data_IF_736320948971
#
_entry.id   IF_736320948971
#
_cell.length_a   1.000
_cell.length_b   1.000
_cell.length_c   1.000
_cell.angle_alpha   90.00
_cell.angle_beta   90.00
_cell.angle_gamma   90.00
#
_symmetry.space_group_name_H-M   'P 1'
#
loop_
_entity.id
_entity.type
_entity.pdbx_description
1 polymer ?
#
# COMPACT_ATOMS: atom_id res chain seq x y z
N UNK A 1 -17.73 -2.01 7.90
CA UNK A 1 -17.40 -0.22 8.08
C UNK A 1 -15.95 -0.09 7.98
N UNK A 2 -15.08 -0.82 8.68
CA UNK A 2 -13.62 -0.44 8.59
C UNK A 2 -13.03 -0.48 7.56
N UNK A 3 -13.95 -1.06 6.17
CA UNK A 3 -12.65 -0.47 4.97
C UNK A 3 -12.96 0.83 4.25
N UNK A 4 -14.48 1.53 5.05
CA UNK A 4 -14.78 2.53 3.79
C UNK A 4 -14.13 3.62 5.04
N UNK A 5 -14.13 3.25 5.97
CA UNK A 5 -13.08 4.41 7.11
C UNK A 5 -11.73 4.50 6.53
N UNK A 6 -11.12 3.67 6.49
CA UNK A 6 -10.02 3.36 6.16
C UNK A 6 -9.54 4.24 4.94
N UNK A 7 -10.57 3.67 3.76
CA UNK A 7 -10.20 4.29 2.17
C UNK A 7 -10.53 6.09 2.46
N UNK A 8 -11.74 6.07 3.17
CA UNK A 8 -11.83 7.62 3.43
C UNK A 8 -10.94 7.98 4.21
N UNK A 9 -10.12 7.53 4.97
CA UNK A 9 -8.71 8.50 5.55
C UNK A 9 -8.01 8.68 5.19
N UNK A 10 -7.30 7.29 4.17
CA UNK A 10 -6.68 7.44 2.84
C UNK A 10 -6.57 8.45 1.91
N UNK A 11 -7.78 8.84 1.47
CA UNK A 11 -8.71 9.62 0.53
C UNK A 11 -8.08 11.13 0.69
N UNK A 12 -8.61 11.24 1.93
CA UNK A 12 -8.23 12.88 2.97
C UNK A 12 -6.42 12.87 3.21
N UNK A 13 -6.13 11.37 3.58
CA UNK A 13 -5.08 11.81 3.85
C UNK A 13 -3.85 12.26 2.88
N UNK A 14 -4.35 12.04 1.48
CA UNK A 14 -3.52 12.33 0.16
C UNK A 14 -3.25 13.45 -0.28
N UNK A 15 -4.34 14.53 0.63
CA UNK A 15 -4.38 15.72 0.37
C UNK A 15 -4.26 16.46 1.01
N UNK A 16 -3.65 16.23 2.37
CA UNK A 16 -3.32 16.93 3.66
C UNK A 16 -1.26 17.11 3.38
N UNK A 17 -1.12 17.68 4.47
CA UNK A 17 0.35 17.97 4.74
C UNK A 17 1.05 16.70 5.03
N UNK A 18 1.42 15.88 4.49
CA UNK A 18 2.49 14.65 5.22
C UNK A 18 3.45 15.05 6.00
N UNK A 19 4.30 15.69 5.26
CA UNK A 19 5.47 16.39 6.44
C UNK A 19 5.72 17.84 6.28
N UNK A 20 6.89 19.03 6.61
CA UNK A 20 6.75 20.09 6.17
C UNK A 20 6.91 20.42 4.98
N UNK A 21 6.31 21.23 4.05
CA UNK A 21 6.48 21.42 3.07
C UNK A 21 5.87 20.42 2.02
N UNK A 22 5.54 19.23 2.41
CA UNK A 22 5.49 17.87 1.56
C UNK A 22 3.68 17.21 1.94
N UNK A 23 3.06 17.38 0.46
CA UNK A 23 1.68 16.89 0.54
C UNK A 23 2.06 15.71 0.02
N UNK A 24 1.38 14.48 0.06
CA UNK A 24 1.50 12.99 -0.63
C UNK A 24 1.03 13.11 -2.25
N UNK A 25 0.03 14.31 -2.24
CA UNK A 25 0.20 14.09 -4.21
C UNK A 25 0.72 15.31 -5.12
N UNK A 26 1.36 16.07 -3.97
CA UNK A 26 2.13 17.30 -5.32
C UNK A 26 4.05 16.69 -4.67
N UNK A 27 4.11 16.15 -3.92
CA UNK A 27 5.49 15.57 -3.58
C UNK A 27 6.12 14.84 -4.42
N UNK A 28 5.13 14.25 -5.34
CA UNK A 28 6.19 12.99 -6.03
C UNK A 28 6.01 13.02 -7.45
N UNK A 29 5.88 14.25 -8.28
CA UNK A 29 6.00 14.87 -9.23
C UNK A 29 7.44 15.84 -10.03
N UNK A 30 8.38 15.94 -8.87
CA UNK A 30 9.30 16.40 -8.93
C UNK A 30 10.57 15.95 -10.05
N UNK A 31 11.06 14.01 -9.93
CA UNK A 31 11.30 13.59 -10.83
C UNK A 31 10.98 12.32 -10.90
N UNK A 32 11.57 11.97 -11.83
CA UNK A 32 11.51 10.22 -11.98
C UNK A 32 11.32 9.34 -11.33
N UNK A 33 12.27 9.16 -10.49
CA UNK A 33 12.68 7.92 -9.49
C UNK A 33 11.06 8.28 -9.02
N UNK A 34 11.25 9.47 -7.98
CA UNK A 34 9.77 9.87 -7.44
C UNK A 34 8.53 9.76 -8.04
N UNK A 35 8.48 9.90 -9.49
CA UNK A 35 7.15 9.50 -9.89
C UNK A 35 7.26 8.02 -10.10
N UNK A 36 8.05 7.55 -10.07
CA UNK A 36 8.04 6.01 -10.21
C UNK A 36 8.06 5.36 -8.72
N UNK A 37 8.27 5.52 -7.82
CA UNK A 37 8.90 4.73 -6.90
C UNK A 37 7.81 5.43 -5.63
N UNK A 38 6.75 6.38 -5.43
CA UNK A 38 6.44 7.21 -4.55
C UNK A 38 4.66 7.14 -5.68
N UNK A 39 4.63 7.62 -6.91
CA UNK A 39 4.06 7.72 -7.39
C UNK A 39 2.61 6.40 -7.88
N UNK A 40 3.52 5.23 -7.55
CA UNK A 40 3.06 4.65 -7.84
C UNK A 40 2.16 3.91 -6.82
N UNK A 41 2.63 4.30 -5.52
CA UNK A 41 2.10 4.12 -4.30
C UNK A 41 0.67 5.03 -4.17
N UNK A 42 0.66 6.26 -4.75
CA UNK A 42 -0.10 7.22 -4.72
C UNK A 42 -1.82 6.83 -5.75
N UNK A 43 -1.25 6.40 -6.57
CA UNK A 43 -1.72 5.24 -8.10
C UNK A 43 -2.64 4.38 -6.74
N UNK A 44 -2.16 3.21 -5.90
CA UNK A 44 -2.77 2.63 -5.68
C UNK A 44 -3.56 2.84 -4.18
N UNK A 45 -3.07 3.68 -3.46
CA UNK A 45 -3.98 4.42 -2.74
C UNK A 45 -5.65 4.69 -3.05
N UNK A 46 -5.19 5.48 -4.49
CA UNK A 46 -6.16 5.54 -5.12
C UNK A 46 -7.33 4.40 -5.47
N UNK A 47 -6.47 3.33 -6.37
CA UNK A 47 -6.67 2.54 -6.64
C UNK A 47 -7.69 1.40 -5.34
N UNK A 48 -7.26 1.88 -4.26
CA UNK A 48 -7.72 0.88 -3.12
C UNK A 48 -9.54 1.84 -2.72
N UNK A 49 -8.89 2.84 -2.69
CA UNK A 49 -10.06 4.47 -2.65
C UNK A 49 -11.25 4.26 -3.63
N UNK A 50 -11.15 3.84 -5.01
CA UNK A 50 -11.96 3.70 -6.23
C UNK A 50 -12.76 1.88 -5.78
N UNK A 51 -11.68 0.90 -5.13
CA UNK A 51 -12.41 -0.23 -5.10
C UNK A 51 -13.33 -0.13 -4.18
N UNK A 52 -12.83 0.50 -3.20
CA UNK A 52 -13.68 -0.14 -1.74
C UNK A 52 -15.02 1.25 -1.75
N UNK A 53 -14.73 2.46 -2.30
CA UNK A 53 -16.42 3.33 -2.46
C UNK A 53 -16.84 3.53 -3.65
N UNK A 54 -16.39 3.43 -4.61
CA UNK A 54 -17.21 2.96 -5.82
C UNK A 54 -17.48 1.58 -6.20
N UNK A 55 -18.56 1.34 -6.46
CA UNK A 55 -19.37 0.15 -6.53
C UNK A 55 -18.86 -0.34 -8.03
N UNK A 56 -19.13 0.34 -9.03
CA UNK A 56 -18.99 0.68 -10.63
C UNK A 56 -17.34 -0.09 -10.32
N UNK A 57 -16.83 0.39 -9.77
CA UNK A 57 -14.93 0.20 -9.96
C UNK A 57 -14.85 -1.36 -9.28
N UNK A 58 -15.81 -1.87 -8.13
CA UNK A 58 -15.32 -2.56 -7.53
C UNK A 58 -15.68 -3.88 -8.26
N UNK A 59 -16.97 -3.92 -9.20
CA UNK A 59 -17.22 -4.77 -10.34
C UNK A 59 -16.42 -4.84 -11.25
N UNK A 60 -15.95 -3.64 -11.78
CA UNK A 60 -14.26 -3.61 -12.89
C UNK A 60 -13.21 -5.17 -12.28
N UNK A 61 -12.89 -4.54 -11.12
CA UNK A 61 -11.93 -5.50 -10.15
C UNK A 61 -12.16 -6.97 -10.63
N UNK A 62 -13.27 -7.38 -9.55
CA UNK A 62 -14.15 -8.87 -9.97
C UNK A 62 -14.09 -9.30 -11.23
N UNK A 63 -14.03 -8.74 -11.94
CA UNK A 63 -14.17 -9.36 -13.35
C UNK A 63 -12.36 -9.27 -14.15
N UNK A 64 -11.97 -8.73 -13.75
CA UNK A 64 -10.26 -8.46 -13.98
C UNK A 64 -9.14 -9.06 -13.45
N UNK A 65 -9.83 -10.09 -11.87
CA UNK A 65 -8.96 -10.03 -11.10
C UNK A 65 -7.84 -11.09 -11.00
N UNK A 66 -8.06 -12.02 -11.62
CA UNK A 66 -6.97 -12.88 -11.78
C UNK A 66 -6.04 -12.35 -12.99
N UNK A 67 -5.94 -11.35 -13.53
CA UNK A 67 -5.10 -10.60 -14.38
C UNK A 67 -4.39 -9.53 -13.61
N UNK A 68 -5.10 -8.68 -12.86
CA UNK A 68 -4.90 -7.72 -12.06
C UNK A 68 -3.81 -7.76 -10.81
N UNK A 69 -4.28 -9.30 -10.22
CA UNK A 69 -3.47 -9.74 -9.05
C UNK A 69 -2.42 -10.53 -9.59
N UNK A 70 -2.30 -11.05 -10.69
CA UNK A 70 -0.70 -11.81 -11.52
C UNK A 70 0.25 -9.91 -11.39
N UNK A 71 -0.33 -9.07 -12.36
CA UNK A 71 0.34 -7.81 -12.45
C UNK A 71 0.74 -6.98 -11.05
N UNK A 72 0.21 -7.07 -10.04
CA UNK A 72 0.00 -6.33 -8.82
C UNK A 72 1.32 -6.89 -7.88
N UNK A 73 1.13 -8.51 -7.98
CA UNK A 73 2.06 -9.22 -7.45
C UNK A 73 3.88 -8.75 -7.79
N UNK A 74 3.84 -8.53 -8.97
CA UNK A 74 4.90 -8.30 -10.29
C UNK A 74 5.43 -7.00 -9.42
N UNK A 75 4.61 -6.01 -9.60
CA UNK A 75 4.79 -4.80 -9.08
C UNK A 75 5.06 -5.05 -7.75
N UNK A 76 4.29 -5.36 -6.84
CA UNK A 76 4.97 -5.58 -5.47
C UNK A 76 6.81 -5.87 -5.01
N UNK A 77 6.85 -6.83 -5.79
CA UNK A 77 7.65 -7.46 -5.76
C UNK A 77 9.16 -6.79 -6.83
N UNK A 78 8.59 -5.88 -7.82
CA UNK A 78 9.52 -4.77 -8.21
C UNK A 78 9.61 -3.58 -7.10
N UNK A 79 8.62 -3.02 -6.55
CA UNK A 79 8.97 -2.18 -6.17
C UNK A 79 9.89 -2.87 -4.36
N UNK A 80 9.84 -3.56 -4.16
CA UNK A 80 10.13 -4.41 -2.94
C UNK A 80 11.73 -4.73 -3.34
N UNK A 81 12.12 -4.87 -5.09
CA UNK A 81 13.47 -5.08 -4.77
C UNK A 81 14.22 -3.34 -5.19
N UNK A 82 13.04 -2.21 -5.51
CA UNK A 82 13.92 -1.87 -5.81
C UNK A 82 13.90 -0.62 -4.54
N UNK A 83 12.96 -0.69 -3.50
CA UNK A 83 13.46 -0.09 -2.00
C UNK A 83 14.42 -0.69 -1.32
N UNK A 84 14.43 -1.93 -1.14
CA UNK A 84 15.83 -2.67 -0.97
C UNK A 84 17.01 -2.35 -1.28
N UNK A 85 17.53 -2.18 -2.87
CA UNK A 85 18.35 -1.99 -3.20
C UNK A 85 18.99 -0.59 -3.05
N UNK A 86 17.80 0.45 -3.31
CA UNK A 86 18.19 2.12 -3.24
C UNK A 86 18.38 2.04 -1.62
N UNK A 87 17.85 1.76 -0.91
CA UNK A 87 18.42 1.91 0.67
C UNK A 87 19.51 0.78 1.14
N UNK A 88 19.56 0.02 0.57
CA UNK A 88 21.20 -1.01 0.65
C UNK A 88 22.04 -0.14 0.09
N UNK A 89 22.00 1.07 -1.18
CA UNK A 89 22.83 2.03 -1.55
C UNK A 89 23.04 3.21 -0.72
N UNK A 90 22.87 3.41 0.37
CA UNK A 90 22.46 4.63 0.86
C UNK A 90 22.05 6.03 0.31
N UNK A 91 21.38 5.79 -0.31
CA UNK A 91 20.85 7.22 -1.37
C UNK A 91 19.84 8.19 -0.06
N UNK A 92 20.46 9.48 -0.07
CA UNK A 92 20.11 10.18 0.96
C UNK A 92 19.07 10.65 0.24
N UNK A 93 17.90 10.90 -0.02
CA UNK A 93 16.94 10.97 -0.84
C UNK A 93 15.69 10.06 -0.17
N UNK A 94 16.27 8.68 0.49
CA UNK A 94 15.61 7.34 0.26
C UNK A 94 15.40 6.76 1.79
N UNK A 95 14.06 6.01 2.26
CA UNK A 95 14.37 5.66 3.50
C UNK A 95 15.45 5.19 3.71
N UNK A 96 15.80 4.86 5.53
CA UNK A 96 16.86 3.96 5.26
C UNK A 96 16.58 2.29 5.66
N UNK A 97 17.73 1.70 5.26
CA UNK A 97 17.69 0.41 5.24
C UNK A 97 16.61 -0.22 6.52
N UNK A 98 16.77 0.08 7.95
CA UNK A 98 15.54 0.10 8.96
C UNK A 98 14.44 0.18 8.52
N UNK A 99 14.25 1.03 8.33
CA UNK A 99 12.43 1.19 7.93
C UNK A 99 12.00 0.84 6.52
N UNK A 100 13.15 0.65 5.66
CA UNK A 100 12.22 -0.16 4.37
C UNK A 100 12.57 -1.88 5.21
N UNK A 101 13.14 -1.99 5.64
CA UNK A 101 13.54 -3.88 6.22
C UNK A 101 12.07 -4.17 7.25
N UNK A 102 11.37 -3.24 7.71
CA UNK A 102 10.19 -3.21 8.33
C UNK A 102 9.12 -3.14 7.70
N UNK A 103 9.02 -2.35 6.73
CA UNK A 103 8.21 -2.24 5.73
C UNK A 103 8.01 -3.48 5.09
N UNK A 104 8.59 -4.24 4.52
CA UNK A 104 9.15 -5.83 3.73
C UNK A 104 8.53 -6.90 4.88
N UNK A 105 8.76 -6.53 6.13
CA UNK A 105 8.51 -7.80 6.94
C UNK A 105 7.16 -7.61 7.41
N UNK A 106 6.30 -6.28 7.47
CA UNK A 106 5.25 -6.29 7.53
C UNK A 106 4.03 -7.04 6.33
N UNK A 107 4.95 -6.36 5.37
CA UNK A 107 3.85 -6.23 3.49
C UNK A 107 4.39 -7.91 3.38
N UNK A 108 5.37 -8.39 3.33
CA UNK A 108 5.82 -9.79 3.39
C UNK A 108 5.10 -10.85 3.91
N UNK A 109 4.98 -10.21 4.98
CA UNK A 109 4.23 -11.14 6.01
C UNK A 109 2.51 -11.28 5.56
N UNK A 110 2.16 -10.04 5.26
CA UNK A 110 0.76 -10.00 5.40
C UNK A 110 0.73 -11.02 4.14
N UNK A 111 1.41 -10.60 2.73
CA UNK A 111 1.20 -11.28 1.64
C UNK A 111 1.53 -13.03 1.84
N UNK A 112 2.17 -12.96 2.61
CA UNK A 112 2.40 -14.85 2.86
C UNK A 112 0.79 -15.17 3.49
N UNK A 113 0.63 -14.66 4.84
CA UNK A 113 -0.34 -14.86 5.58
C UNK A 113 -1.84 -15.03 4.05
N UNK A 114 -1.82 -13.79 3.32
CA UNK A 114 -3.00 -13.94 2.80
C UNK A 114 -3.20 -15.40 1.30
N UNK A 115 -2.04 -15.69 1.30
CA UNK A 115 -1.84 -17.09 1.07
C UNK A 115 -2.57 -18.14 1.01
N UNK A 116 -3.08 -19.18 0.01
CA UNK A 116 -4.25 -20.08 -0.10
C UNK A 116 -5.51 -19.76 0.49
N UNK A 117 -5.94 -18.32 1.01
CA UNK A 117 -7.14 -17.79 1.55
C UNK A 117 -8.11 -16.91 0.72
N UNK A 118 -9.28 -17.68 0.52
CA UNK A 118 -10.09 -16.98 -0.83
C UNK A 118 -9.45 -16.96 -2.58
N UNK A 119 -10.16 -16.35 -3.20
CA UNK A 119 -10.01 -16.30 -4.65
C UNK A 119 -8.98 -15.18 -5.08
N UNK A 120 -8.00 -15.34 -6.20
CA UNK A 120 -7.08 -14.23 -6.89
C UNK A 120 -7.91 -12.60 -6.52
N UNK A 121 -9.45 -12.48 -6.97
CA UNK A 121 -10.38 -11.53 -6.81
C UNK A 121 -10.24 -10.81 -5.21
N UNK A 122 -10.84 -11.63 -4.63
CA UNK A 122 -10.70 -11.42 -3.23
C UNK A 122 -9.70 -10.92 -2.37
N UNK A 123 -9.01 -11.24 -2.75
CA UNK A 123 -7.36 -11.01 -2.39
C UNK A 123 -6.78 -9.36 -2.87
N UNK A 124 -7.58 -9.36 -3.46
CA UNK A 124 -7.02 -8.15 -4.68
C UNK A 124 -7.23 -6.90 -4.01
N UNK A 125 -7.86 -6.71 -3.28
CA UNK A 125 -8.08 -5.53 -2.10
C UNK A 125 -7.07 -5.38 -1.65
N UNK A 126 -6.45 -6.29 -0.72
CA UNK A 126 -5.46 -6.58 0.26
C UNK A 126 -4.47 -6.70 -0.24
N UNK A 127 -3.63 -7.43 -1.76
CA UNK A 127 -3.25 -6.66 -2.68
C UNK A 127 -2.80 -5.49 -2.79
N UNK A 128 -3.80 -4.47 -3.33
CA UNK A 128 -3.53 -3.29 -3.39
C UNK A 128 -2.86 -2.41 -2.48
N UNK A 129 -2.89 -2.89 -1.56
CA UNK A 129 -2.78 -2.75 0.08
C UNK A 129 -1.40 -2.55 0.69
N UNK A 130 -1.05 -4.30 0.32
CA UNK A 130 0.18 -4.20 0.16
C UNK A 130 1.57 -3.95 -0.49
N UNK A 131 0.62 -3.63 -1.95
CA UNK A 131 1.79 -3.06 -2.90
C UNK A 131 2.21 -1.62 -2.61
N UNK A 132 1.80 -1.01 -1.94
CA UNK A 132 1.22 0.89 -1.47
C UNK A 132 1.71 0.60 -0.21
N UNK A 133 2.27 -0.48 0.46
CA UNK A 133 2.31 -0.84 1.93
C UNK A 133 3.98 -0.35 2.26
N UNK A 134 4.97 -0.86 1.23
CA UNK A 134 5.83 -0.99 1.36
C UNK A 134 6.62 0.13 1.41
N UNK A 135 5.99 1.35 0.49
CA UNK A 135 6.55 3.06 1.16
C UNK A 135 6.09 3.85 1.95
N UNK A 136 4.61 3.40 2.21
CA UNK A 136 3.88 3.85 3.29
C UNK A 136 4.58 4.02 4.73
N UNK A 137 5.08 2.36 4.65
CA UNK A 137 5.56 2.23 5.96
C UNK A 137 6.77 2.27 6.16
N UNK A 138 7.58 2.40 5.21
CA UNK A 138 9.21 2.94 5.39
C UNK A 138 9.13 4.45 5.33
N UNK A 139 8.33 5.61 4.52
CA UNK A 139 8.44 7.08 4.74
C UNK A 139 7.74 7.03 6.53
N UNK A 140 6.25 6.20 6.96
CA UNK A 140 6.04 6.51 8.06
C UNK A 140 7.36 6.46 8.96
N UNK A 141 7.74 5.26 9.08
CA UNK A 141 8.96 5.37 10.31
C UNK A 141 10.01 6.71 10.32
N UNK A 142 10.58 6.42 8.60
CA UNK A 142 11.18 7.84 8.52
C UNK A 142 11.01 8.91 9.26
N UNK A 143 9.99 9.35 8.37
CA UNK A 143 9.00 10.45 9.15
C UNK A 143 8.94 10.87 10.68
N UNK A 144 8.58 10.04 10.86
CA UNK A 144 8.39 9.91 12.56
C UNK A 144 9.43 9.17 13.40
N UNK A 145 10.43 8.98 12.76
CA UNK A 145 11.94 9.08 13.46
C UNK A 145 12.56 10.47 13.58
N UNK A 146 12.31 10.87 12.97
CA UNK A 146 12.90 12.58 11.98
C UNK A 146 12.40 14.02 12.98
N UNK A 147 11.06 13.21 13.67
CA UNK A 147 10.02 14.32 14.23
C UNK A 147 8.82 14.83 13.39
N UNK A 148 8.77 14.90 11.93
CA UNK A 148 8.37 15.57 10.75
C UNK A 148 7.48 15.04 10.25
N UNK A 149 6.82 14.19 11.21
CA UNK A 149 5.39 13.72 10.90
C UNK A 149 4.17 14.75 10.95
N UNK A 150 3.75 15.61 10.22
CA UNK A 150 2.40 16.38 10.03
C UNK A 150 0.95 15.84 10.28
N UNK A 151 0.31 16.70 10.35
CA UNK A 151 -1.27 16.22 10.73
C UNK A 151 -1.88 14.95 9.49
N UNK A 152 -0.98 15.00 8.32
CA UNK A 152 -1.88 14.47 6.84
C UNK A 152 -0.89 12.94 6.95
N UNK A 153 0.25 13.16 7.45
CA UNK A 153 0.67 11.56 7.56
C UNK A 153 0.31 10.50 8.81
N UNK A 154 -0.20 11.28 9.56
CA UNK A 154 -1.27 10.14 10.76
C UNK A 154 -2.38 9.93 10.07
N UNK A 155 -3.30 10.83 9.41
CA UNK A 155 -4.31 10.59 8.54
C UNK A 155 -4.20 9.37 7.68
N UNK A 156 -3.79 9.58 7.37
CA UNK A 156 -3.00 8.52 5.67
C UNK A 156 -2.60 7.36 6.08
N UNK A 157 -1.71 7.38 7.19
CA UNK A 157 -0.83 6.22 7.62
C UNK A 157 -2.28 5.03 8.74
N UNK A 158 -2.98 6.09 9.51
CA UNK A 158 -3.86 5.34 10.42
C UNK A 158 -5.36 4.96 9.70
N UNK A 159 -5.43 5.74 8.17
CA UNK A 159 -6.31 5.03 7.10
C UNK A 159 -6.02 4.07 6.54
N UNK A 160 -4.43 3.81 6.03
CA UNK A 160 -3.89 2.48 5.98
C UNK A 160 -4.03 1.32 6.61
N UNK A 161 -3.92 1.41 7.87
CA UNK A 161 -4.11 0.47 8.94
C UNK A 161 -5.42 -0.27 8.95
N UNK A 162 -6.26 1.04 8.98
CA UNK A 162 -7.61 0.25 9.15
C UNK A 162 -8.10 -0.37 7.79
N UNK A 163 -7.45 0.27 6.69
CA UNK A 163 -8.08 -0.87 5.62
C UNK A 163 -7.18 -1.86 5.74
N UNK A 164 -6.28 -2.17 5.72
CA UNK A 164 -5.58 -2.88 6.07
C UNK A 164 -6.23 -4.38 7.16
N UNK A 165 -6.76 -3.65 8.19
CA UNK A 165 -7.48 -4.00 8.88
C UNK A 165 -8.77 -4.62 8.74
N UNK A 166 -9.30 -4.16 8.35
CA UNK A 166 -10.90 -3.79 7.30
C UNK A 166 -10.63 -4.85 6.55
N UNK A 167 -9.82 -5.35 5.86
CA UNK A 167 -9.79 -6.30 4.46
C UNK A 167 -9.40 -7.55 5.35
N UNK A 168 -8.55 -7.86 6.25
CA UNK A 168 -8.46 -9.25 6.55
C UNK A 168 -9.73 -10.04 7.31
N UNK A 169 -10.77 -9.71 7.71
CA UNK A 169 -11.76 -10.58 8.39
C UNK A 169 -12.57 -11.05 7.06
N UNK A 170 -12.35 -10.37 6.10
CA UNK A 170 -13.38 -10.82 4.74
C UNK A 170 -12.35 -12.58 4.09
N UNK A 171 -10.86 -12.02 4.21
CA UNK A 171 -10.55 -12.33 3.49
C UNK A 171 -10.01 -14.02 4.62
N UNK A 172 -10.30 -14.00 5.61
CA UNK A 172 -10.06 -14.82 6.82
C UNK A 172 -11.61 -15.70 7.10
N UNK A 173 -12.54 -15.02 6.51
CA UNK A 173 -13.76 -15.90 6.33
C UNK A 173 -13.83 -16.86 5.41
N UNK A 174 -13.48 -16.53 3.83
CA UNK A 174 -13.25 -16.55 2.61
C UNK A 174 -12.84 -18.12 2.68
N UNK A 175 -13.21 -19.10 1.89
CA UNK A 175 -12.33 -20.37 1.77
C UNK A 175 -10.91 -20.72 1.84
N UNK A 176 -10.38 -22.05 2.52
CA UNK A 176 -9.11 -21.68 1.88
C UNK A 176 -9.14 -22.75 1.04
N UNK A 177 -8.56 -22.02 -0.29
CA UNK A 177 -8.05 -22.67 -1.45
C UNK A 177 -6.58 -23.21 -1.57
N UNK A 178 -7.00 -24.74 -1.51
CA UNK A 178 -5.20 -25.77 -1.44
C UNK A 178 -5.19 -25.16 -2.65
N UNK A 179 -3.82 -25.27 -3.02
CA UNK A 179 -3.28 -25.22 -4.38
C UNK A 179 -2.76 -26.71 -4.32
N UNK A 180 -3.64 -27.62 -4.83
CA UNK A 180 -3.34 -28.84 -4.54
C UNK A 180 -2.69 -29.34 -6.06
N UNK A 181 -1.57 -29.84 -6.06
CA UNK A 181 -0.41 -30.65 -6.85
C UNK A 181 -1.86 -32.36 -6.74
#
# INVERSE_FOLDING_TARGET
MLRKLGATLVAVGLFLPYSPDVRVIASVWHNAAEVLFQGFPVLLAFVYVLHTLVPAFARFDQRHGQRLHGALRMVYFVLVGAYLATATAGRADWPALGPVLAALVITGGLLYWGQGRGTKAERLPLLVLIAGGVPTVAYFIETLRAGALAYGGWVFTAGYALAVVGEVPGLRAAPKIAHGG
#
